data_IF_015424531829
#
_entry.id   IF_015424531829
#
_cell.length_a   1.000
_cell.length_b   1.000
_cell.length_c   1.000
_cell.angle_alpha   90.00
_cell.angle_beta   90.00
_cell.angle_gamma   90.00
#
_symmetry.space_group_name_H-M   'P 1'
#
loop_
_entity.id
_entity.type
_entity.pdbx_description
1 polymer ?
#
# COMPACT_ATOMS: atom_id res chain seq x y z
N UNK A 1 35.41 29.29 -6.76
CA UNK A 1 34.97 28.36 -5.55
C UNK A 1 34.50 26.91 -5.70
N UNK A 2 34.82 25.96 -6.20
CA UNK A 2 34.12 24.48 -6.37
C UNK A 2 32.68 24.37 -5.02
N UNK A 3 31.86 24.09 -5.77
CA UNK A 3 30.87 24.02 -5.14
C UNK A 3 30.40 22.53 -4.91
N UNK A 4 31.35 21.37 -5.27
CA UNK A 4 31.36 19.99 -5.27
C UNK A 4 31.99 19.56 -4.28
N UNK A 5 31.23 18.27 -3.53
CA UNK A 5 31.72 17.92 -2.24
C UNK A 5 32.98 17.35 -1.97
N UNK A 6 33.58 16.94 -3.10
CA UNK A 6 34.93 16.23 -2.87
C UNK A 6 34.54 14.61 -2.22
N UNK A 7 33.65 14.37 -1.79
CA UNK A 7 33.24 12.88 -1.27
C UNK A 7 33.63 11.95 -2.09
N UNK A 8 34.19 11.09 -1.96
CA UNK A 8 34.25 9.71 -3.08
C UNK A 8 32.84 8.40 -2.95
N UNK A 9 31.90 7.96 -3.50
CA UNK A 9 31.23 7.31 -3.60
C UNK A 9 29.97 7.34 -4.80
N UNK A 10 28.58 6.97 -4.89
CA UNK A 10 27.88 7.03 -5.44
C UNK A 10 26.39 7.76 -4.38
N UNK A 11 25.72 8.51 -5.25
CA UNK A 11 24.51 8.85 -4.27
C UNK A 11 23.73 7.74 -4.41
N UNK A 12 23.08 7.25 -3.17
CA UNK A 12 22.14 5.75 -3.42
C UNK A 12 20.41 6.70 -3.80
N UNK A 13 20.37 7.42 -4.17
CA UNK A 13 19.08 8.36 -4.66
C UNK A 13 18.97 8.52 -5.96
N UNK A 14 20.25 8.99 -6.46
CA UNK A 14 20.12 9.16 -7.99
C UNK A 14 21.53 8.37 -8.83
N UNK A 15 22.21 8.07 -8.11
CA UNK A 15 23.27 7.01 -9.00
C UNK A 15 24.28 7.70 -9.23
N UNK A 16 24.31 9.39 -9.33
CA UNK A 16 25.58 10.21 -9.89
C UNK A 16 26.67 9.97 -8.34
N UNK A 17 27.91 10.26 -9.15
CA UNK A 17 28.57 10.52 -7.72
C UNK A 17 28.59 11.55 -6.94
N UNK A 18 28.89 11.20 -5.54
CA UNK A 18 28.72 12.01 -4.21
C UNK A 18 29.69 12.81 -4.56
N UNK A 19 30.77 13.19 -5.46
CA UNK A 19 32.09 14.71 -5.59
C UNK A 19 31.03 15.37 -6.49
N UNK A 20 29.91 15.13 -7.74
CA UNK A 20 28.70 15.72 -8.46
C UNK A 20 27.55 16.60 -7.22
N UNK A 21 27.63 16.29 -5.99
CA UNK A 21 26.69 16.59 -4.89
C UNK A 21 27.25 18.13 -4.51
N UNK A 22 26.67 18.73 -3.48
CA UNK A 22 26.76 19.94 -3.21
C UNK A 22 27.36 19.80 -1.84
N UNK A 23 28.61 20.83 -1.51
CA UNK A 23 29.59 20.19 -0.09
C UNK A 23 28.56 20.47 0.89
N UNK A 24 28.88 19.27 1.88
CA UNK A 24 28.04 19.18 3.41
C UNK A 24 27.88 20.38 4.28
N UNK A 25 29.04 21.23 4.07
CA UNK A 25 28.58 22.64 4.48
C UNK A 25 27.44 23.60 3.90
N UNK A 26 27.30 23.28 2.98
CA UNK A 26 26.18 24.28 1.83
C UNK A 26 24.84 23.35 1.78
N UNK A 27 25.04 22.36 2.34
CA UNK A 27 23.91 21.89 2.19
C UNK A 27 22.92 21.50 3.22
N UNK A 28 22.78 21.99 4.10
CA UNK A 28 22.48 21.72 5.54
C UNK A 28 20.65 22.61 5.76
N UNK A 29 20.30 21.77 6.35
CA UNK A 29 19.08 22.33 7.23
C UNK A 29 19.70 23.44 8.39
N UNK A 30 19.16 25.21 7.96
CA UNK A 30 18.90 25.74 8.87
C UNK A 30 19.00 25.68 10.34
N UNK A 31 17.57 24.88 10.53
CA UNK A 31 16.69 24.70 11.62
C UNK A 31 17.83 23.14 12.49
N UNK A 32 17.79 22.44 11.76
CA UNK A 32 17.87 21.01 12.01
C UNK A 32 19.27 20.38 12.03
N UNK A 33 20.03 21.09 11.39
CA UNK A 33 21.68 20.75 11.02
C UNK A 33 21.28 19.81 10.26
N UNK A 34 20.79 19.01 9.58
CA UNK A 34 20.61 17.89 8.62
C UNK A 34 21.05 18.02 7.20
N UNK A 35 21.79 17.06 6.68
CA UNK A 35 22.17 17.24 5.44
C UNK A 35 21.43 16.52 4.34
N UNK A 36 21.20 18.01 3.44
CA UNK A 36 20.47 17.49 2.07
C UNK A 36 21.03 17.02 1.22
N UNK A 37 21.15 16.05 0.29
CA UNK A 37 21.62 15.58 -0.39
C UNK A 37 21.30 16.35 -2.06
N UNK A 38 21.88 17.10 -2.64
CA UNK A 38 21.98 18.08 -3.64
C UNK A 38 22.30 17.72 -4.74
N UNK A 39 22.18 16.90 -5.74
CA UNK A 39 23.10 16.44 -6.76
C UNK A 39 23.11 17.86 -8.14
N UNK A 40 24.42 18.62 -8.47
CA UNK A 40 24.67 19.55 -9.53
C UNK A 40 25.09 18.66 -10.82
N UNK A 41 24.98 17.05 -11.05
CA UNK A 41 25.23 16.64 -12.65
C UNK A 41 24.66 17.26 -13.23
N UNK A 42 24.89 17.55 -14.50
CA UNK A 42 24.00 18.26 -15.43
C UNK A 42 23.62 17.00 -16.30
N UNK A 43 23.63 16.20 -16.06
CA UNK A 43 22.53 14.82 -16.76
C UNK A 43 21.11 15.01 -15.96
N UNK A 44 20.67 16.06 -15.55
CA UNK A 44 19.23 15.73 -15.03
C UNK A 44 18.44 16.95 -16.14
N UNK A 45 17.19 16.19 -17.13
CA UNK A 45 16.37 16.61 -18.10
C UNK A 45 16.73 18.63 -18.18
N UNK A 46 16.55 18.79 -17.10
CA UNK A 46 16.51 20.15 -16.81
C UNK A 46 17.65 20.58 -16.58
N UNK A 47 18.43 21.84 -16.92
CA UNK A 47 20.04 22.26 -16.69
C UNK A 47 19.86 22.70 -15.30
N UNK A 48 19.67 22.00 -14.06
CA UNK A 48 19.30 22.48 -12.45
C UNK A 48 19.28 21.66 -11.72
N UNK A 49 19.60 22.01 -10.59
CA UNK A 49 20.11 21.07 -9.27
C UNK A 49 18.80 20.04 -8.80
N UNK A 50 19.06 18.69 -8.37
CA UNK A 50 18.13 18.16 -8.12
C UNK A 50 18.14 17.77 -6.50
N UNK A 51 17.49 17.63 -5.85
CA UNK A 51 17.31 17.19 -4.26
C UNK A 51 17.40 15.93 -4.47
N UNK A 52 18.19 15.32 -4.12
CA UNK A 52 18.09 13.72 -3.54
C UNK A 52 17.96 13.18 -2.12
N UNK A 53 17.92 13.81 -1.75
CA UNK A 53 16.98 13.57 -0.23
C UNK A 53 17.00 14.50 0.87
N UNK A 54 15.50 14.56 1.44
CA UNK A 54 14.81 15.57 1.98
C UNK A 54 14.96 14.93 3.69
N UNK A 55 16.48 15.46 4.43
CA UNK A 55 16.10 14.58 5.80
C UNK A 55 15.63 15.21 7.07
N UNK A 56 14.59 16.06 6.37
CA UNK A 56 13.67 16.38 7.69
C UNK A 56 12.41 17.32 7.38
N UNK A 57 11.39 17.16 8.29
CA UNK A 57 10.00 17.73 8.42
C UNK A 57 10.30 19.60 8.39
N UNK A 58 11.47 20.01 8.82
CA UNK A 58 10.99 21.53 8.96
C UNK A 58 10.77 22.49 8.37
N UNK A 59 10.76 22.26 7.38
CA UNK A 59 9.95 22.85 5.83
C UNK A 59 10.60 23.61 4.89
N UNK A 60 10.41 24.29 4.34
CA UNK A 60 11.37 25.05 2.66
C UNK A 60 11.64 26.37 3.14
N UNK A 61 11.28 26.94 4.22
CA UNK A 61 11.49 28.46 4.79
C UNK A 61 13.61 27.73 5.71
N UNK A 62 13.66 26.94 6.08
CA UNK A 62 15.01 26.57 6.36
C UNK A 62 15.81 25.61 5.54
N UNK A 63 15.74 25.79 4.00
CA UNK A 63 15.89 24.62 3.37
C UNK A 63 17.60 25.86 3.08
N UNK A 64 18.69 24.68 3.02
CA UNK A 64 20.01 25.42 2.64
C UNK A 64 19.37 26.27 1.19
N UNK A 65 20.34 27.45 1.33
CA UNK A 65 20.15 28.44 -0.35
C UNK A 65 20.59 27.68 -1.13
N UNK A 66 21.34 26.59 -0.93
CA UNK A 66 21.41 25.82 -2.35
C UNK A 66 20.40 25.05 -2.72
N UNK A 67 19.51 24.72 -2.10
CA UNK A 67 18.68 23.98 -2.09
C UNK A 67 17.43 25.07 -2.96
N UNK A 68 17.62 26.29 -2.30
CA UNK A 68 16.72 27.53 -3.35
C UNK A 68 17.04 27.29 -5.14
N UNK A 69 16.16 26.55 -5.76
CA UNK A 69 15.76 26.34 -6.75
C UNK A 69 16.41 24.88 -7.68
N UNK A 70 16.58 24.48 -6.94
CA UNK A 70 17.28 22.96 -6.71
C UNK A 70 15.64 22.31 -6.67
N UNK A 71 14.94 21.35 -7.62
CA UNK A 71 13.87 20.67 -8.22
C UNK A 71 14.19 19.15 -7.20
N UNK A 72 12.72 18.73 -6.74
CA UNK A 72 12.94 17.68 -6.25
C UNK A 72 13.35 16.34 -7.55
N UNK A 73 14.25 15.02 -7.26
CA UNK A 73 14.06 14.07 -8.38
C UNK A 73 12.93 13.75 -8.59
N UNK A 74 12.36 13.82 -10.32
CA UNK A 74 11.78 13.12 -10.55
C UNK A 74 12.09 11.23 -10.37
N UNK A 75 10.50 10.50 -10.50
CA UNK A 75 10.47 9.52 -10.51
C UNK A 75 11.37 8.48 -11.35
N UNK A 76 11.56 8.74 -12.77
CA UNK A 76 11.94 8.65 -13.32
C UNK A 76 13.88 8.87 -13.10
N UNK A 77 14.05 10.22 -11.94
CA UNK A 77 15.42 10.10 -12.00
C UNK A 77 15.69 9.56 -10.69
N UNK A 78 15.09 8.34 -9.80
CA UNK A 78 15.86 8.26 -8.82
C UNK A 78 16.37 6.53 -9.18
N UNK A 79 17.64 5.97 -9.14
CA UNK A 79 18.83 5.38 -9.23
C UNK A 79 17.64 4.04 -9.40
N UNK A 80 17.77 3.43 -10.64
CA UNK A 80 18.78 2.26 -10.66
C UNK A 80 20.26 2.53 -11.45
N UNK A 81 20.68 3.36 -10.96
CA UNK A 81 22.40 4.30 -11.70
C UNK A 81 22.16 5.27 -12.89
N UNK A 82 20.60 5.39 -12.82
CA UNK A 82 20.40 6.50 -13.70
C UNK A 82 21.50 7.28 -14.59
N UNK A 83 21.46 7.75 -16.31
CA UNK A 83 20.94 8.34 -16.70
C UNK A 83 19.55 8.12 -17.71
N UNK A 84 18.80 9.13 -16.91
CA UNK A 84 17.16 8.95 -16.73
C UNK A 84 16.75 7.45 -17.29
N UNK A 85 16.81 6.76 -16.41
CA UNK A 85 16.55 5.50 -16.34
C UNK A 85 14.80 5.24 -15.80
N UNK A 86 14.37 4.80 -16.60
CA UNK A 86 12.32 4.16 -16.13
C UNK A 86 12.66 2.66 -16.70
N UNK A 87 11.55 1.45 -16.26
CA UNK A 87 9.92 1.50 -16.81
C UNK A 87 9.43 0.84 -15.78
N UNK A 88 8.34 1.32 -15.99
CA UNK A 88 7.07 0.47 -15.53
C UNK A 88 6.45 0.15 -16.96
N UNK A 89 6.45 -1.22 -16.74
CA UNK A 89 5.54 -1.87 -18.08
C UNK A 89 4.85 -2.74 -17.35
N UNK A 90 3.75 -1.80 -18.48
CA UNK A 90 2.39 -2.40 -18.55
C UNK A 90 1.25 -3.29 -17.98
N UNK A 91 0.41 -2.98 -17.39
CA UNK A 91 -1.51 -3.66 -17.27
C UNK A 91 -1.04 -4.69 -18.02
N UNK A 92 -1.39 -5.99 -17.66
CA UNK A 92 -2.12 -7.25 -18.29
C UNK A 92 -1.83 -7.49 -20.03
N UNK A 93 -0.89 -8.77 -19.91
CA UNK A 93 -2.04 -9.66 -20.74
C UNK A 93 -1.01 -10.31 -20.88
N UNK A 94 -1.82 -12.04 -20.38
CA UNK A 94 -1.54 -13.39 -20.23
C UNK A 94 -0.87 -14.11 -21.15
N UNK A 95 0.45 -14.44 -21.30
CA UNK A 95 0.72 -15.86 -21.75
C UNK A 95 1.81 -16.56 -20.96
N UNK A 96 1.24 -17.65 -20.67
CA UNK A 96 2.65 -18.49 -20.01
C UNK A 96 3.67 -19.05 -20.89
N UNK A 97 4.94 -18.90 -20.34
CA UNK A 97 5.92 -19.52 -20.74
C UNK A 97 6.69 -19.80 -19.41
N UNK A 98 7.17 -21.21 -19.28
CA UNK A 98 8.15 -21.78 -18.24
C UNK A 98 9.34 -21.34 -18.30
N UNK A 99 9.78 -19.71 -17.76
CA UNK A 99 11.45 -19.64 -17.55
C UNK A 99 12.02 -19.87 -15.94
N UNK A 100 12.80 -21.14 -15.67
CA UNK A 100 13.47 -20.94 -14.23
C UNK A 100 14.41 -20.21 -14.70
N UNK A 101 14.03 -18.74 -13.70
CA UNK A 101 14.86 -18.05 -13.22
C UNK A 101 15.48 -19.00 -11.69
N UNK A 102 16.86 -18.79 -11.81
CA UNK A 102 17.98 -19.59 -10.69
C UNK A 102 17.81 -18.18 -9.68
N UNK A 103 16.88 -17.54 -9.39
CA UNK A 103 17.42 -16.75 -7.76
C UNK A 103 17.96 -17.36 -6.88
N UNK A 104 19.29 -16.80 -6.80
CA UNK A 104 20.45 -16.98 -5.78
C UNK A 104 19.44 -16.93 -4.54
N UNK A 105 19.22 -18.15 -3.73
CA UNK A 105 18.78 -18.38 -2.84
C UNK A 105 19.39 -17.76 -1.15
N UNK A 106 19.51 -16.22 -1.14
CA UNK A 106 19.16 -16.37 0.37
C UNK A 106 17.63 -16.66 0.81
N UNK A 107 17.46 -17.30 1.86
CA UNK A 107 16.07 -17.34 2.35
C UNK A 107 15.67 -16.36 2.74
N UNK A 108 14.33 -16.06 1.72
CA UNK A 108 13.39 -14.74 1.66
C UNK A 108 13.07 -15.13 3.01
N UNK A 109 13.39 -13.83 3.96
CA UNK A 109 12.60 -14.08 4.99
C UNK A 109 11.15 -13.69 5.28
N UNK A 110 10.25 -13.97 5.79
CA UNK A 110 9.12 -13.74 5.26
C UNK A 110 8.45 -12.05 6.17
N UNK A 111 7.90 -11.42 5.48
CA UNK A 111 7.81 -10.09 5.63
C UNK A 111 7.11 -9.85 6.85
N UNK A 112 7.80 -9.08 8.00
CA UNK A 112 7.44 -9.21 9.37
C UNK A 112 5.93 -7.95 8.99
N UNK A 113 5.06 -8.72 9.96
CA UNK A 113 4.18 -7.63 9.92
C UNK A 113 4.18 -6.43 11.38
N UNK A 114 4.16 -4.90 11.07
CA UNK A 114 4.69 -4.43 12.22
C UNK A 114 3.42 -3.21 12.48
N UNK A 115 3.21 -3.03 13.65
CA UNK A 115 1.59 -2.02 13.94
C UNK A 115 3.03 -0.81 14.13
N UNK A 116 2.45 0.71 13.49
CA UNK A 116 3.28 1.88 13.61
C UNK A 116 2.72 2.41 14.70
N UNK A 117 3.08 3.31 15.87
CA UNK A 117 3.00 3.99 16.70
C UNK A 117 3.67 5.49 16.18
N UNK A 118 2.98 6.19 16.23
CA UNK A 118 3.49 7.85 16.11
C UNK A 118 3.84 8.51 16.76
N UNK A 119 5.33 8.60 16.31
CA UNK A 119 6.07 9.67 17.73
C UNK A 119 6.78 10.69 16.93
N UNK A 120 5.98 12.19 17.13
CA UNK A 120 5.90 13.29 16.25
C UNK A 120 6.28 13.39 14.64
N UNK A 121 7.17 13.49 14.22
CA UNK A 121 7.38 12.90 12.70
C UNK A 121 8.14 11.62 12.33
N UNK A 122 8.08 10.72 13.32
CA UNK A 122 8.77 9.08 12.90
C UNK A 122 7.32 8.69 13.55
N UNK A 123 7.88 7.26 13.23
CA UNK A 123 6.87 6.13 13.33
C UNK A 123 7.63 5.08 14.08
N UNK A 124 7.40 4.74 14.64
CA UNK A 124 8.19 3.60 16.03
C UNK A 124 7.36 2.57 15.96
N UNK A 125 8.24 1.34 15.96
CA UNK A 125 7.56 -0.10 16.31
C UNK A 125 8.91 -1.07 16.91
N UNK A 126 8.67 -2.01 17.04
CA UNK A 126 9.26 -3.29 18.08
C UNK A 126 9.31 -4.70 17.61
N UNK A 127 11.12 -4.85 17.19
CA UNK A 127 11.25 -6.09 16.31
C UNK A 127 12.85 -6.21 16.94
N UNK A 128 12.74 -7.64 17.49
CA UNK A 128 13.30 -8.58 18.47
C UNK A 128 13.88 -7.74 19.46
N UNK A 129 13.07 -7.30 19.77
CA UNK A 129 13.39 -6.11 21.46
C UNK A 129 14.20 -5.09 20.96
N UNK A 130 14.34 -4.48 19.85
CA UNK A 130 15.10 -3.17 19.32
C UNK A 130 13.91 -2.25 18.84
N UNK A 131 13.74 -1.24 19.44
CA UNK A 131 12.90 -0.44 18.94
C UNK A 131 13.95 0.31 17.77
N UNK A 132 12.84 0.53 16.44
CA UNK A 132 13.00 0.78 15.49
C UNK A 132 12.05 2.47 14.90
N UNK A 133 12.65 3.77 14.51
CA UNK A 133 12.51 4.48 14.71
C UNK A 133 12.85 4.95 12.28
N UNK A 134 11.48 5.11 11.61
CA UNK A 134 11.62 5.18 10.34
C UNK A 134 10.36 6.79 10.10
N UNK A 135 10.45 7.25 9.05
CA UNK A 135 9.57 8.14 8.59
C UNK A 135 8.86 7.47 7.11
N UNK A 136 7.79 8.64 7.46
CA UNK A 136 6.94 8.57 6.20
C UNK A 136 7.28 8.00 4.99
N UNK A 137 8.35 8.63 4.51
CA UNK A 137 9.04 7.96 3.02
C UNK A 137 9.65 6.98 3.12
N UNK A 138 9.92 6.34 3.86
CA UNK A 138 10.68 5.17 4.27
C UNK A 138 9.54 4.30 3.90
N UNK A 139 8.26 4.21 4.29
CA UNK A 139 7.47 3.21 3.18
C UNK A 139 6.82 3.11 2.23
N UNK A 140 7.17 2.22 1.63
CA UNK A 140 6.91 2.62 -0.18
C UNK A 140 4.83 1.69 -0.37
N UNK A 141 3.81 2.28 -0.89
CA UNK A 141 3.03 1.28 -1.32
C UNK A 141 2.81 0.02 -2.40
N UNK A 142 2.81 -1.00 -1.63
CA UNK A 142 2.97 -2.19 -2.36
C UNK A 142 2.07 -3.00 -2.22
N UNK A 143 1.89 -3.99 -3.53
CA UNK A 143 1.08 -5.49 -3.22
C UNK A 143 1.91 -6.86 -3.21
N UNK A 144 1.09 -7.21 -1.83
CA UNK A 144 2.00 -8.76 -1.26
C UNK A 144 1.28 -10.20 -0.99
N UNK A 145 1.29 -10.72 -1.55
CA UNK A 145 0.68 -12.32 -0.75
C UNK A 145 0.79 -12.41 0.18
N UNK A 146 0.16 -11.86 1.29
CA UNK A 146 0.14 -12.64 2.87
C UNK A 146 -0.50 -13.51 3.06
N UNK A 147 -0.58 -14.62 3.86
CA UNK A 147 -1.21 -15.08 4.05
C UNK A 147 -2.45 -16.03 2.99
N UNK A 148 -1.80 -16.25 2.03
CA UNK A 148 -2.80 -17.01 0.93
C UNK A 148 -3.41 -15.52 0.21
N UNK A 149 -3.39 -14.35 0.53
CA UNK A 149 -4.32 -13.38 -0.07
C UNK A 149 -3.67 -12.10 -0.38
N UNK A 150 -3.43 -11.74 -1.75
CA UNK A 150 -3.17 -10.43 -2.28
C UNK A 150 -3.45 -9.45 -1.56
N UNK A 151 -2.59 -8.30 -1.47
CA UNK A 151 -3.12 -7.30 -0.27
C UNK A 151 -2.08 -6.02 -0.28
N UNK A 152 -3.05 -4.74 -0.52
CA UNK A 152 -2.25 -3.26 -0.70
C UNK A 152 -1.45 -2.78 1.14
N UNK A 153 -0.14 -3.17 1.38
CA UNK A 153 0.37 -2.73 2.02
C UNK A 153 1.39 -1.37 2.08
N UNK A 154 1.86 -1.32 3.06
CA UNK A 154 2.67 -0.19 3.09
C UNK A 154 4.30 -1.37 3.38
N UNK A 155 5.07 -1.48 2.43
CA UNK A 155 6.63 -1.97 3.02
C UNK A 155 7.61 -1.04 2.99
N UNK A 156 8.58 -1.32 4.36
CA UNK A 156 10.03 -1.03 4.47
C UNK A 156 10.75 -1.64 4.56
N UNK A 157 12.25 -1.38 3.93
CA UNK A 157 13.12 -2.42 4.40
C UNK A 157 14.56 -1.73 5.06
N UNK A 158 14.72 -2.75 5.77
CA UNK A 158 16.03 -2.39 6.67
C UNK A 158 16.53 -3.66 7.21
N UNK A 159 17.83 -3.16 7.01
CA UNK A 159 18.97 -4.48 7.27
C UNK A 159 18.49 -6.26 6.58
N UNK A 160 17.92 -5.57 5.32
CA UNK A 160 17.68 -7.12 4.61
C UNK A 160 16.43 -7.36 5.37
N UNK A 161 15.45 -7.28 6.51
CA UNK A 161 14.24 -7.47 6.57
C UNK A 161 13.24 -6.62 5.71
N UNK A 162 12.44 -7.47 5.22
CA UNK A 162 11.19 -6.44 5.19
C UNK A 162 10.07 -6.41 6.25
N UNK A 163 9.89 -5.22 6.30
CA UNK A 163 8.05 -4.86 6.93
C UNK A 163 7.20 -4.48 6.50
N UNK A 164 6.13 -4.76 6.66
CA UNK A 164 4.76 -4.48 6.18
C UNK A 164 3.83 -3.92 7.35
N UNK A 165 2.86 -2.94 7.09
CA UNK A 165 1.63 -2.77 7.82
C UNK A 165 0.58 -2.10 6.73
N UNK A 166 -0.54 -2.30 7.42
CA UNK A 166 -2.01 -2.08 6.33
C UNK A 166 -2.16 -0.40 6.79
N UNK A 167 -1.67 0.47 7.27
CA UNK A 167 -1.59 2.08 7.64
C UNK A 167 -0.69 2.35 7.98
N UNK A 168 -0.63 3.97 7.38
CA UNK A 168 0.43 4.69 8.29
C UNK A 168 -0.75 5.71 9.10
N UNK A 169 0.37 5.84 10.19
CA UNK A 169 -0.07 7.25 11.47
C UNK A 169 -0.04 8.73 10.52
N UNK A 170 -1.11 9.35 10.38
CA UNK A 170 -1.14 10.63 10.37
C UNK A 170 -1.67 11.27 11.39
N UNK A 171 -0.94 12.75 11.32
CA UNK A 171 -1.99 13.82 12.26
C UNK A 171 -3.45 13.75 12.32
N UNK A 172 -4.03 13.36 11.43
CA UNK A 172 -5.82 13.56 11.24
C UNK A 172 -6.24 12.15 10.76
N UNK A 173 -6.10 11.05 11.83
CA UNK A 173 -6.75 9.80 11.44
C UNK A 173 -5.81 8.78 10.85
N UNK A 174 -5.71 7.57 10.79
CA UNK A 174 -4.67 6.68 10.48
C UNK A 174 -5.22 6.74 8.82
N UNK A 175 -4.13 6.84 7.74
CA UNK A 175 -4.47 6.75 6.57
C UNK A 175 -4.47 5.29 6.51
N UNK A 176 -5.92 4.49 6.78
CA UNK A 176 -5.76 3.18 5.82
C UNK A 176 -5.36 3.16 4.10
N UNK A 177 -4.83 1.83 3.76
CA UNK A 177 -4.54 1.51 3.05
C UNK A 177 -6.08 1.34 2.22
N UNK A 178 -6.24 1.74 1.27
CA UNK A 178 -7.96 2.07 0.45
C UNK A 178 -8.67 1.07 0.61
N UNK A 179 -8.53 -0.06 0.98
CA UNK A 179 -9.48 -1.30 1.02
C UNK A 179 -9.20 -2.04 1.99
N UNK A 180 -8.64 -1.48 3.09
CA UNK A 180 -9.17 -2.54 4.44
C UNK A 180 -10.32 -2.14 5.43
N UNK A 181 -11.54 -0.84 4.58
CA UNK A 181 -12.93 -0.92 4.93
C UNK A 181 -13.80 -2.04 5.37
N UNK A 182 -13.35 -3.44 5.08
CA UNK A 182 -14.19 -4.23 4.94
C UNK A 182 -14.34 -5.86 5.98
N UNK A 183 -13.36 -6.11 6.79
CA UNK A 183 -13.33 -6.72 8.23
C UNK A 183 -12.68 -6.31 9.00
N UNK A 184 -13.71 -5.60 10.11
CA UNK A 184 -13.07 -5.62 11.78
C UNK A 184 -13.73 -6.86 12.35
N UNK A 185 -12.75 -7.87 12.34
CA UNK A 185 -13.29 -9.51 13.39
C UNK A 185 -12.83 -8.06 14.69
N UNK A 186 -14.11 -7.98 15.13
CA UNK A 186 -14.05 -7.59 16.83
C UNK A 186 -13.32 -8.54 17.44
N UNK A 187 -12.31 -8.21 18.37
CA UNK A 187 -12.18 -8.78 19.67
C UNK A 187 -12.78 -8.48 20.36
N UNK A 188 -13.37 -9.31 21.36
CA UNK A 188 -14.42 -8.04 22.71
C UNK A 188 -12.97 -8.81 23.81
N UNK A 189 -12.40 -8.14 24.33
CA UNK A 189 -11.61 -8.04 25.62
C UNK A 189 -11.90 -9.21 26.50
N UNK A 190 -10.68 -10.02 26.90
CA UNK A 190 -9.96 -11.33 27.45
C UNK A 190 -10.91 -11.31 28.81
N UNK A 191 -11.44 -12.72 28.99
CA UNK A 191 -10.87 -13.38 30.38
C UNK A 191 -9.73 -13.70 30.39
N UNK A 192 -9.58 -13.70 31.56
CA UNK A 192 -8.24 -14.61 32.23
C UNK A 192 -8.67 -16.39 31.68
N UNK A 193 -8.21 -17.01 31.18
CA UNK A 193 -8.57 -18.27 31.38
C UNK A 193 -6.85 -18.83 32.38
N UNK A 194 -7.16 -19.15 33.73
CA UNK A 194 -6.45 -19.73 34.10
C UNK A 194 -6.07 -21.20 33.48
N UNK A 195 -4.77 -21.65 33.09
CA UNK A 195 -4.79 -22.98 32.60
C UNK A 195 -5.05 -24.25 33.47
N UNK A 196 -6.16 -24.66 34.07
CA UNK A 196 -6.39 -26.26 34.30
C UNK A 196 -5.98 -26.91 33.54
N UNK A 197 -4.63 -28.01 33.14
CA UNK A 197 -4.38 -28.85 33.07
C UNK A 197 -5.71 -30.02 32.93
N UNK A 198 -6.43 -30.16 31.85
CA UNK A 198 -6.99 -31.18 31.97
C UNK A 198 -6.94 -32.22 30.30
N UNK A 199 -6.16 -33.45 31.36
CA UNK A 199 -6.27 -34.09 30.49
C UNK A 199 -6.54 -34.30 29.17
N UNK A 200 -5.49 -34.46 28.32
CA UNK A 200 -5.19 -35.08 26.80
C UNK A 200 -5.51 -36.34 26.90
N UNK A 201 -6.35 -37.08 27.20
CA UNK A 201 -6.96 -38.44 26.97
C UNK A 201 -6.51 -39.03 25.15
N UNK A 202 -6.11 -39.74 25.14
CA UNK A 202 -5.72 -40.17 23.76
C UNK A 202 -7.39 -40.58 22.96
N UNK A 203 -7.54 -39.93 21.87
CA UNK A 203 -8.86 -40.49 21.30
C UNK A 203 -9.02 -41.64 20.72
N UNK A 204 -8.21 -42.85 20.81
CA UNK A 204 -8.76 -43.94 20.76
C UNK A 204 -8.87 -44.90 22.14
N UNK A 205 -8.54 -44.08 23.29
CA UNK A 205 -9.29 -44.50 24.74
C UNK A 205 -10.67 -43.77 25.22
N UNK A 206 -11.46 -42.86 24.34
CA UNK A 206 -12.46 -42.59 24.51
C UNK A 206 -13.69 -43.74 24.93
N UNK A 207 -14.29 -43.36 25.66
CA UNK A 207 -16.00 -44.24 25.67
C UNK A 207 -16.85 -44.08 24.80
N UNK A 208 -17.64 -45.47 24.17
CA UNK A 208 -18.68 -45.12 23.08
C UNK A 208 -19.59 -43.56 22.96
N UNK A 209 -19.77 -43.23 24.38
CA UNK A 209 -20.90 -42.15 24.88
C UNK A 209 -20.40 -41.19 24.42
N UNK A 210 -18.60 -40.43 24.47
CA UNK A 210 -17.98 -39.58 24.48
C UNK A 210 -17.45 -39.34 23.00
N UNK A 211 -17.35 -40.35 22.26
CA UNK A 211 -17.29 -40.46 20.82
C UNK A 211 -18.58 -39.66 19.80
N UNK A 212 -20.02 -40.97 20.54
CA UNK A 212 -20.61 -39.84 20.12
C UNK A 212 -21.34 -38.68 20.08
N UNK A 213 -20.71 -37.93 21.61
CA UNK A 213 -20.83 -37.01 21.72
C UNK A 213 -20.42 -35.50 21.11
N UNK A 214 -18.67 -35.89 20.78
CA UNK A 214 -17.88 -35.33 19.94
C UNK A 214 -18.57 -35.76 18.79
N UNK A 215 -18.65 -36.64 17.65
CA UNK A 215 -19.35 -36.74 16.41
C UNK A 215 -20.24 -35.71 16.23
N UNK A 216 -21.57 -35.61 17.33
CA UNK A 216 -22.51 -34.62 17.44
C UNK A 216 -22.15 -33.45 17.13
N UNK A 217 -21.17 -32.97 17.59
CA UNK A 217 -20.85 -31.75 17.76
C UNK A 217 -19.88 -31.30 16.17
N UNK A 218 -19.23 -32.18 16.16
CA UNK A 218 -18.61 -31.94 14.87
C UNK A 218 -19.73 -32.07 13.31
N UNK A 219 -20.87 -33.45 13.35
CA UNK A 219 -22.02 -33.05 12.65
C UNK A 219 -22.52 -31.73 12.74
N UNK A 220 -22.67 -31.11 13.52
CA UNK A 220 -23.58 -29.77 14.16
C UNK A 220 -22.38 -28.63 13.24
N UNK A 221 -21.08 -28.46 13.14
CA UNK A 221 -20.15 -28.04 12.30
C UNK A 221 -20.29 -27.85 11.18
N UNK A 222 -20.53 -29.62 10.60
CA UNK A 222 -20.35 -30.26 9.11
C UNK A 222 -21.64 -29.54 8.50
N UNK A 223 -22.97 -28.97 9.17
CA UNK A 223 -23.92 -28.40 8.66
C UNK A 223 -23.97 -26.89 7.77
N UNK A 224 -22.31 -26.05 7.84
CA UNK A 224 -22.10 -25.02 7.02
C UNK A 224 -20.93 -25.57 6.06
N UNK A 225 -21.09 -26.47 5.70
CA UNK A 225 -20.45 -27.34 4.61
C UNK A 225 -21.87 -27.42 2.93
N UNK A 226 -21.12 -26.15 2.61
CA UNK A 226 -21.39 -26.00 0.73
C UNK A 226 -22.27 -27.34 0.32
N UNK A 227 -23.34 -26.67 -0.02
CA UNK A 227 -23.98 -27.19 -1.36
C UNK A 227 -23.29 -27.31 -2.95
N UNK A 228 -22.93 -28.53 -3.22
CA UNK A 228 -21.89 -28.46 -4.52
C UNK A 228 -22.79 -28.02 -5.75
N UNK A 229 -22.43 -27.33 -6.80
CA UNK A 229 -23.25 -26.80 -7.66
C UNK A 229 -22.28 -25.30 -8.38
N UNK A 230 -21.73 -26.28 -9.48
CA UNK A 230 -21.46 -24.66 -10.70
C UNK A 230 -20.59 -23.74 -10.67
N UNK A 231 -19.57 -23.91 -11.64
CA UNK A 231 -18.31 -23.17 -12.34
C UNK A 231 -18.71 -21.93 -11.87
N UNK A 232 -17.31 -21.29 -11.51
CA UNK A 232 -16.68 -19.61 -11.61
C UNK A 232 -17.49 -18.89 -12.03
N UNK A 233 -18.45 -18.41 -10.77
CA UNK A 233 -19.22 -17.40 -11.02
C UNK A 233 -18.55 -16.57 -9.82
N UNK A 234 -17.41 -15.84 -10.72
CA UNK A 234 -16.75 -14.40 -10.35
C UNK A 234 -17.99 -13.57 -9.31
N UNK A 235 -18.19 -13.41 -8.27
CA UNK A 235 -19.07 -12.63 -7.49
C UNK A 235 -19.01 -11.06 -8.03
N UNK A 236 -19.88 -10.77 -8.90
CA UNK A 236 -19.65 -9.52 -9.63
C UNK A 236 -20.04 -8.43 -8.19
N UNK A 237 -19.51 -8.03 -7.38
CA UNK A 237 -19.87 -7.04 -6.44
C UNK A 237 -20.30 -5.82 -6.71
N UNK A 238 -20.23 -5.55 -8.09
CA UNK A 238 -20.87 -4.31 -8.29
C UNK A 238 -22.42 -3.99 -7.81
N UNK A 239 -22.93 -2.56 -7.63
CA UNK A 239 -24.70 -2.50 -7.59
C UNK A 239 -24.95 -2.16 -8.69
N UNK A 240 -25.75 -3.33 -9.38
CA UNK A 240 -26.85 -2.67 -10.95
C UNK A 240 -27.62 -1.51 -10.51
N UNK A 241 -27.35 -0.41 -11.28
CA UNK A 241 -28.30 0.58 -10.97
C UNK A 241 -29.18 0.76 -12.40
N UNK A 242 -30.14 1.61 -12.28
CA UNK A 242 -31.04 2.56 -13.62
C UNK A 242 -30.17 3.79 -13.35
N UNK A 243 -29.33 4.32 -14.49
CA UNK A 243 -28.59 5.42 -14.77
C UNK A 243 -29.76 6.12 -15.86
N UNK A 244 -29.53 7.65 -16.38
CA UNK A 244 -29.98 8.35 -17.33
C UNK A 244 -29.00 10.14 -16.75
N UNK A 245 -28.86 10.18 -17.92
CA UNK A 245 -28.50 11.85 -18.24
C UNK A 245 -29.49 12.77 -17.53
N UNK A 246 -28.82 13.87 -16.58
CA UNK A 246 -29.66 14.70 -15.82
C UNK A 246 -28.36 16.34 -16.28
N UNK A 247 -29.11 16.88 -17.16
CA UNK A 247 -28.58 18.19 -17.77
C UNK A 247 -27.24 17.60 -19.07
N UNK A 248 -26.36 18.28 -19.28
CA UNK A 248 -25.35 18.39 -19.75
C UNK A 248 -24.34 17.36 -20.21
N UNK A 249 -23.89 17.15 -18.72
CA UNK A 249 -23.03 16.81 -17.76
C UNK A 249 -22.99 16.35 -16.55
N UNK A 250 -24.32 15.65 -16.39
CA UNK A 250 -24.33 14.72 -15.26
C UNK A 250 -25.00 13.50 -15.44
N UNK A 251 -25.12 12.37 -14.50
CA UNK A 251 -25.94 11.43 -14.84
C UNK A 251 -26.46 11.17 -13.24
N UNK A 252 -27.67 11.09 -13.29
CA UNK A 252 -28.10 10.48 -11.90
C UNK A 252 -29.11 9.41 -12.16
N UNK A 253 -28.91 8.84 -10.92
CA UNK A 253 -29.28 7.08 -10.99
C UNK A 253 -29.40 7.29 -8.96
N UNK A 254 -30.41 5.71 -8.83
CA UNK A 254 -30.76 6.00 -7.08
C UNK A 254 -30.24 4.72 -6.85
N UNK A 255 -29.12 4.60 -5.40
CA UNK A 255 -28.59 3.69 -5.07
C UNK A 255 -29.63 2.62 -4.37
N UNK A 256 -28.87 1.70 -3.63
CA UNK A 256 -29.60 0.31 -2.95
C UNK A 256 -30.49 1.22 -2.09
N UNK A 257 -30.41 2.28 -0.86
CA UNK A 257 -31.14 2.63 -0.18
C UNK A 257 -32.49 3.34 -1.01
N UNK A 258 -32.59 3.63 -2.50
CA UNK A 258 -33.40 4.12 -3.07
C UNK A 258 -33.13 5.95 -3.04
N UNK A 259 -32.26 6.42 -1.91
CA UNK A 259 -31.73 7.72 -2.49
C UNK A 259 -31.18 8.55 -3.85
N UNK A 260 -31.65 9.42 -4.50
CA UNK A 260 -31.25 9.85 -5.69
C UNK A 260 -29.71 10.67 -5.06
N UNK A 261 -28.73 9.63 -6.26
CA UNK A 261 -27.17 10.04 -6.55
C UNK A 261 -26.90 11.17 -7.59
N UNK A 262 -26.27 12.39 -7.80
CA UNK A 262 -26.00 12.85 -9.08
C UNK A 262 -24.44 12.26 -9.16
N UNK A 263 -24.10 12.38 -10.56
CA UNK A 263 -22.69 11.85 -11.00
C UNK A 263 -22.13 12.63 -12.15
N UNK A 264 -20.87 13.04 -12.22
CA UNK A 264 -20.37 13.47 -13.65
C UNK A 264 -20.56 12.65 -14.73
N UNK A 265 -20.52 13.08 -16.10
CA UNK A 265 -20.84 12.13 -17.24
C UNK A 265 -19.56 11.44 -17.22
N UNK A 266 -18.33 12.37 -17.31
CA UNK A 266 -17.05 11.69 -17.42
C UNK A 266 -16.17 10.81 -16.14
N UNK A 267 -17.78 10.33 -15.12
CA UNK A 267 -16.83 9.61 -14.14
C UNK A 267 -17.13 7.86 -14.18
N UNK A 268 -18.23 8.15 -15.32
CA UNK A 268 -18.72 6.79 -15.96
C UNK A 268 -18.10 5.79 -16.97
N UNK A 269 -17.19 5.29 -16.59
CA UNK A 269 -16.16 4.41 -17.83
C UNK A 269 -16.96 3.18 -18.43
N UNK A 270 -16.86 3.35 -19.69
CA UNK A 270 -17.72 2.24 -20.13
C UNK A 270 -16.39 0.82 -20.12
N UNK A 271 -17.54 -0.08 -19.52
CA UNK A 271 -16.64 -1.67 -19.54
C UNK A 271 -17.73 -2.54 -20.33
N UNK A 272 -17.47 -3.51 -20.75
CA UNK A 272 -18.08 -4.32 -21.65
C UNK A 272 -19.57 -4.37 -21.87
N UNK A 273 -20.40 -4.69 -21.39
CA UNK A 273 -21.33 -4.52 -21.61
C UNK A 273 -22.44 -3.13 -21.22
N UNK A 274 -21.59 -2.49 -20.58
CA UNK A 274 -22.15 -1.51 -19.98
C UNK A 274 -21.54 -0.42 -19.43
N UNK A 275 -22.15 0.35 -17.88
CA UNK A 275 -20.87 2.20 -17.90
C UNK A 275 -21.10 1.38 -16.35
N UNK A 276 -19.97 2.01 -15.47
CA UNK A 276 -19.05 1.50 -14.69
C UNK A 276 -18.86 3.05 -13.85
N UNK A 277 -19.40 3.15 -12.96
CA UNK A 277 -18.71 4.18 -11.97
C UNK A 277 -18.23 3.75 -10.73
N UNK A 278 -17.52 4.09 -9.93
CA UNK A 278 -16.41 3.54 -8.62
C UNK A 278 -16.88 5.29 -7.48
N UNK A 279 -17.54 5.52 -6.82
CA UNK A 279 -18.27 6.62 -6.07
C UNK A 279 -17.01 6.00 -4.95
N UNK A 280 -16.07 7.15 -4.61
CA UNK A 280 -14.86 7.44 -3.63
C UNK A 280 -15.73 7.48 -2.02
N UNK A 281 -17.12 8.62 -2.12
CA UNK A 281 -17.62 8.54 -1.30
C UNK A 281 -18.80 7.57 -0.63
N UNK A 282 -18.85 6.47 -1.36
CA UNK A 282 -19.57 6.06 -0.62
C UNK A 282 -19.04 4.57 -0.67
N UNK A 283 -18.22 4.34 -1.33
CA UNK A 283 -17.32 3.67 -1.76
C UNK A 283 -17.53 1.93 -2.05
N UNK A 284 -18.57 2.37 -3.35
CA UNK A 284 -19.02 1.72 -3.98
C UNK A 284 -18.75 1.64 -5.47
N UNK A 285 -18.99 0.58 -5.98
CA UNK A 285 -18.55 0.53 -7.69
C UNK A 285 -20.53 0.22 -8.12
N UNK A 286 -21.21 1.45 -9.04
CA UNK A 286 -22.46 1.31 -9.66
C UNK A 286 -21.67 0.71 -10.89
N UNK A 287 -22.81 0.04 -11.41
CA UNK A 287 -23.02 -1.00 -12.98
C UNK A 287 -24.29 -0.16 -13.62
N UNK A 288 -24.36 -0.06 -14.69
CA UNK A 288 -25.72 0.03 -15.61
C UNK A 288 -25.09 -0.61 -16.57
N UNK A 289 -25.90 -0.86 -17.45
CA UNK A 289 -26.07 -1.74 -18.99
C UNK A 289 -26.11 -0.51 -19.62
N UNK A 290 -27.04 0.63 -19.55
CA UNK A 290 -27.44 1.38 -20.45
C UNK A 290 -27.22 3.04 -19.57
N UNK A 291 -27.17 3.99 -20.48
CA UNK A 291 -27.16 5.35 -19.45
C UNK A 291 -28.59 5.99 -19.85
N UNK A 292 -29.40 6.13 -19.95
CA UNK A 292 -30.57 6.81 -20.72
C UNK A 292 -30.70 7.96 -20.77
N UNK A 293 -31.54 8.30 -21.74
CA UNK A 293 -31.63 9.93 -22.26
C UNK A 293 -32.44 10.37 -20.75
N UNK A 294 -31.93 11.87 -20.73
CA UNK A 294 -32.78 12.94 -20.01
C UNK A 294 -34.43 12.40 -20.01
N UNK A 295 -35.17 12.53 -19.04
CA UNK A 295 -36.81 12.57 -19.67
C UNK A 295 -37.08 14.65 -20.05
N UNK A 296 -37.72 14.33 -20.86
CA UNK A 296 -38.13 16.06 -21.59
C UNK A 296 -39.18 16.41 -20.23
#
# INVERSE_FOLDING_TARGET
>A
MSTSSGESGSCLFCGHYLNEHTKASRSRCKKCNKRFYICQAPLHETAGWRICDIPCGCGSKYYPTTANGARRLKQTEFAPTHPLYESPPSNGEDTSYEATFSTSAAPATEPVYVKLKKNGDQFEFSHNNNKILTYAVHWRPTRLVYQGQEDDFWLMENDGVSYITWTLPTDNQEVQSQRSLGKRVAYPAQPSHERTLSDSTDPLQWDDERIEAETQMASQMAGLALGGGSSDQVQDDRVHVSARYYGKDKVEFKNENGKLITSWKSSWVPSGDGFVFESKDYGKTYFTKKIKAAKK
#
